data_IF_027381851207
#
_entry.id   IF_027381851207
#
_cell.length_a   1.000
_cell.length_b   1.000
_cell.length_c   1.000
_cell.angle_alpha   90.00
_cell.angle_beta   90.00
_cell.angle_gamma   90.00
#
_symmetry.space_group_name_H-M   'P 1'
#
loop_
_entity.id
_entity.type
_entity.pdbx_description
1 polymer ?
#
# COMPACT_ATOMS: atom_id res chain seq x y z
N UNK A 1 30.67 -14.68 38.44
CA UNK A 1 32.10 -14.30 38.22
C UNK A 1 31.75 -12.75 38.22
N UNK A 2 32.07 -12.16 39.93
CA UNK A 2 31.98 -10.58 39.60
C UNK A 2 33.02 -9.11 39.42
N UNK A 3 32.47 -8.58 38.56
CA UNK A 3 33.87 -7.96 37.87
C UNK A 3 33.77 -6.24 38.88
N UNK A 4 35.32 -6.42 39.32
CA UNK A 4 35.72 -5.07 40.53
C UNK A 4 36.15 -3.86 39.28
N UNK A 5 35.46 -2.72 39.70
CA UNK A 5 35.97 -1.65 39.13
C UNK A 5 36.89 -1.09 39.69
N UNK A 6 38.13 -0.44 39.20
CA UNK A 6 39.29 -0.17 40.51
C UNK A 6 39.39 1.42 39.83
N UNK A 7 38.60 1.73 38.69
CA UNK A 7 38.63 3.30 38.68
C UNK A 7 37.56 4.16 38.85
N UNK A 8 37.33 5.17 39.14
CA UNK A 8 36.36 6.47 39.39
C UNK A 8 35.43 6.61 38.09
N UNK A 9 34.42 6.01 38.31
CA UNK A 9 33.29 5.98 37.60
C UNK A 9 32.81 7.92 37.22
N UNK A 10 33.38 8.45 36.40
CA UNK A 10 32.86 9.73 36.04
C UNK A 10 31.87 10.45 35.78
N UNK A 11 31.05 9.12 34.78
CA UNK A 11 29.97 9.18 34.59
C UNK A 11 28.89 7.93 34.46
N UNK A 12 27.66 8.15 34.15
CA UNK A 12 26.98 6.89 33.71
C UNK A 12 26.01 7.44 33.13
N UNK A 13 25.45 6.68 32.12
CA UNK A 13 23.87 7.35 31.19
C UNK A 13 23.77 5.86 31.43
N UNK A 14 22.17 5.85 31.79
CA UNK A 14 21.43 4.86 32.20
C UNK A 14 20.60 4.33 31.04
N UNK A 15 21.09 3.63 29.60
CA UNK A 15 20.54 3.17 28.50
C UNK A 15 18.96 2.47 29.04
N UNK A 16 17.82 3.42 28.95
CA UNK A 16 16.59 2.68 28.12
C UNK A 16 16.23 1.82 27.63
N UNK A 17 15.62 0.66 27.46
CA UNK A 17 15.21 0.16 26.26
C UNK A 17 14.49 1.25 25.27
N UNK A 18 14.00 1.94 25.49
CA UNK A 18 13.36 3.23 24.28
C UNK A 18 14.63 3.43 23.74
N UNK A 19 16.16 3.66 23.68
CA UNK A 19 16.84 3.85 22.67
C UNK A 19 17.93 2.95 22.09
N UNK A 20 17.30 1.85 22.89
CA UNK A 20 17.29 0.53 21.85
C UNK A 20 16.99 0.51 20.44
N UNK A 21 15.60 0.88 19.86
CA UNK A 21 14.92 0.93 18.36
C UNK A 21 15.97 1.76 17.62
N UNK A 22 16.72 2.84 17.93
CA UNK A 22 16.84 3.90 17.33
C UNK A 22 18.49 3.56 17.32
N UNK A 23 19.31 2.66 17.29
CA UNK A 23 20.37 2.94 17.31
C UNK A 23 20.95 1.11 16.50
N UNK A 24 20.26 0.61 15.43
CA UNK A 24 20.30 -0.54 14.50
C UNK A 24 20.23 -0.10 12.68
N UNK A 25 20.60 1.06 12.17
CA UNK A 25 20.33 1.10 10.97
C UNK A 25 21.57 1.88 10.54
N UNK A 26 22.96 2.11 11.05
CA UNK A 26 24.06 2.56 10.56
C UNK A 26 24.90 1.70 9.87
N UNK A 27 24.40 0.70 8.74
CA UNK A 27 25.36 0.50 7.43
C UNK A 27 24.73 0.05 6.50
N UNK A 28 25.55 0.15 5.22
CA UNK A 28 25.54 0.72 4.11
C UNK A 28 24.15 -0.07 3.07
N UNK A 29 23.47 1.00 2.69
CA UNK A 29 22.97 0.84 1.61
C UNK A 29 21.70 1.72 1.19
N UNK A 30 21.76 2.57 0.26
CA UNK A 30 20.62 3.91 0.13
C UNK A 30 19.37 3.26 -0.39
N UNK A 31 18.85 2.29 0.93
CA UNK A 31 17.51 2.06 0.59
C UNK A 31 16.08 2.69 0.57
N UNK A 32 15.82 3.00 -0.41
CA UNK A 32 14.54 3.98 -0.73
C UNK A 32 13.63 3.39 -0.36
N UNK A 33 13.05 3.55 1.07
CA UNK A 33 11.69 2.96 1.60
C UNK A 33 10.43 3.74 1.49
N UNK A 34 9.30 3.34 1.02
CA UNK A 34 8.04 4.06 0.69
C UNK A 34 7.69 4.83 1.84
N UNK A 35 7.78 5.99 1.93
CA UNK A 35 7.66 7.39 2.91
C UNK A 35 7.08 8.54 2.14
N UNK A 36 5.96 9.28 3.46
CA UNK A 36 5.56 10.26 2.62
C UNK A 36 6.10 11.56 1.69
N UNK A 37 7.53 11.76 1.95
CA UNK A 37 8.48 12.62 1.21
C UNK A 37 9.06 12.14 0.14
N UNK A 38 8.42 10.71 -0.33
CA UNK A 38 8.77 9.94 -1.79
C UNK A 38 8.60 11.05 -2.77
N UNK A 39 9.56 11.47 -3.63
CA UNK A 39 8.90 12.48 -4.82
C UNK A 39 8.00 11.15 -5.88
N UNK A 40 7.07 11.74 -6.46
CA UNK A 40 6.46 11.59 -7.41
C UNK A 40 7.41 11.07 -8.89
N UNK A 41 7.84 9.88 -9.21
CA UNK A 41 8.79 9.82 -10.37
C UNK A 41 7.68 10.09 -11.74
N UNK A 42 8.92 10.56 -13.03
CA UNK A 42 8.67 10.89 -13.87
C UNK A 42 7.55 9.91 -14.87
N UNK A 43 8.04 8.37 -14.82
CA UNK A 43 7.65 7.34 -15.10
C UNK A 43 6.92 6.28 -13.52
N UNK A 44 5.79 6.31 -14.23
CA UNK A 44 4.88 5.06 -12.88
C UNK A 44 4.64 4.14 -14.02
N UNK A 45 4.78 2.49 -13.80
CA UNK A 45 4.41 1.45 -14.63
C UNK A 45 2.81 0.91 -13.68
N UNK A 46 1.87 1.07 -14.37
CA UNK A 46 0.55 1.47 -14.76
C UNK A 46 0.13 0.25 -14.83
N UNK A 47 -1.02 -0.84 -14.78
CA UNK A 47 -1.98 -1.87 -15.01
C UNK A 47 -3.38 -1.11 -15.04
N UNK A 48 -3.93 -1.49 -16.23
CA UNK A 48 -5.65 -1.06 -15.96
C UNK A 48 -6.28 -2.35 -16.63
N UNK A 49 -7.67 -2.27 -15.59
CA UNK A 49 -8.64 -3.21 -15.45
C UNK A 49 -10.12 -2.85 -15.77
N UNK A 50 -10.28 -3.63 -16.42
CA UNK A 50 -12.07 -3.56 -16.98
C UNK A 50 -12.52 -4.70 -16.02
N UNK A 51 -13.90 -3.77 -15.21
CA UNK A 51 -14.48 -4.49 -14.39
C UNK A 51 -15.92 -4.58 -15.20
N UNK A 52 -16.71 -5.27 -15.33
CA UNK A 52 -18.07 -5.09 -15.35
C UNK A 52 -18.53 -6.42 -14.62
N UNK A 53 -19.53 -5.79 -13.74
CA UNK A 53 -20.53 -6.55 -12.93
C UNK A 53 -21.41 -6.45 -13.72
N UNK A 54 -22.67 -7.53 -13.51
CA UNK A 54 -24.05 -7.92 -13.81
C UNK A 54 -24.88 -7.12 -14.08
N UNK A 55 -24.76 -6.49 -12.62
CA UNK A 55 -25.60 -5.40 -12.19
C UNK A 55 -25.76 -3.94 -12.24
N UNK A 56 -24.54 -3.71 -13.59
CA UNK A 56 -24.29 -2.19 -13.81
C UNK A 56 -24.02 -2.13 -15.17
N UNK A 57 -24.72 -1.31 -16.10
CA UNK A 57 -24.79 -1.33 -17.58
C UNK A 57 -23.81 -0.52 -17.93
N UNK A 58 -22.62 0.07 -16.65
CA UNK A 58 -21.49 0.83 -17.55
C UNK A 58 -20.46 0.48 -16.88
N UNK A 59 -19.39 -0.63 -17.53
CA UNK A 59 -18.15 -1.01 -17.03
C UNK A 59 -16.76 0.13 -16.27
N UNK A 60 -16.23 -0.37 -15.26
CA UNK A 60 -15.62 0.46 -14.65
C UNK A 60 -13.97 -0.09 -15.24
N UNK A 61 -13.31 1.16 -14.65
CA UNK A 61 -11.85 0.78 -15.42
C UNK A 61 -11.21 1.09 -14.16
N UNK A 62 -10.13 0.19 -13.40
CA UNK A 62 -9.49 0.44 -12.72
C UNK A 62 -7.86 0.37 -13.18
N UNK A 63 -7.37 1.68 -13.20
CA UNK A 63 -6.12 1.47 -12.92
C UNK A 63 -5.16 1.72 -11.44
N UNK A 64 -4.14 0.72 -11.73
CA UNK A 64 -3.65 0.83 -10.22
C UNK A 64 -1.66 1.02 -11.14
N UNK A 65 -1.14 2.25 -10.37
CA UNK A 65 0.07 2.53 -10.42
C UNK A 65 0.95 2.31 -9.76
N UNK A 66 2.32 1.33 -9.93
CA UNK A 66 3.02 1.10 -8.69
C UNK A 66 4.61 1.59 -9.37
N UNK A 67 5.14 2.35 -8.64
CA UNK A 67 6.53 2.88 -8.11
C UNK A 67 7.16 1.85 -8.30
N UNK A 68 8.75 1.91 -8.69
CA UNK A 68 9.90 0.59 -8.32
C UNK A 68 10.48 1.72 -7.04
N UNK A 69 11.06 0.98 -6.81
CA UNK A 69 11.86 1.36 -5.18
C UNK A 69 12.99 0.80 -5.03
N UNK A 70 14.54 1.46 -5.54
CA UNK A 70 15.83 0.87 -5.43
C UNK A 70 16.26 0.50 -6.88
N UNK A 71 15.38 0.49 -7.98
CA UNK A 71 15.79 0.33 -9.54
C UNK A 71 17.60 -0.21 -9.58
N UNK A 72 17.73 -1.72 -10.13
CA UNK A 72 18.85 -1.94 -10.15
C UNK A 72 19.77 -2.54 -9.18
N UNK A 73 19.53 -2.23 -8.19
CA UNK A 73 19.64 -3.30 -6.53
C UNK A 73 19.02 -4.56 -5.91
N UNK A 74 19.75 -5.25 -5.62
CA UNK A 74 19.43 -6.15 -4.68
C UNK A 74 18.29 -6.21 -3.85
N UNK A 75 17.83 -5.05 -3.18
CA UNK A 75 16.56 -4.27 -2.75
C UNK A 75 15.41 -4.01 -3.69
N UNK A 76 15.62 -4.20 -5.36
CA UNK A 76 14.42 -4.07 -6.00
C UNK A 76 13.01 -4.09 -5.53
N UNK A 77 12.04 -2.88 -4.84
CA UNK A 77 10.74 -3.44 -4.63
C UNK A 77 9.72 -2.89 -5.38
N UNK A 78 8.60 -3.40 -5.87
CA UNK A 78 7.61 -2.83 -6.33
C UNK A 78 6.67 -2.29 -5.51
N UNK A 79 6.20 -1.08 -5.59
CA UNK A 79 5.03 -1.03 -4.34
C UNK A 79 3.59 -0.27 -5.39
N UNK A 80 2.23 -0.41 -4.77
CA UNK A 80 1.41 0.29 -5.31
C UNK A 80 1.59 1.97 -5.26
N UNK A 81 1.72 2.78 -5.76
CA UNK A 81 1.62 3.95 -5.30
C UNK A 81 0.27 5.06 -5.56
N UNK A 82 -0.52 4.93 -6.32
CA UNK A 82 -1.87 4.95 -6.73
C UNK A 82 -2.69 4.66 -7.56
N UNK A 83 -4.30 4.86 -6.81
CA UNK A 83 -5.24 3.59 -7.40
C UNK A 83 -6.15 4.74 -8.31
N UNK A 84 -6.76 4.69 -9.49
CA UNK A 84 -7.75 4.99 -10.27
C UNK A 84 -9.07 4.34 -10.71
N UNK A 85 -10.41 5.35 -10.32
CA UNK A 85 -11.25 4.16 -10.90
C UNK A 85 -12.11 5.12 -11.37
N UNK A 86 -12.28 4.89 -12.58
CA UNK A 86 -12.96 6.14 -13.62
C UNK A 86 -14.34 4.69 -14.25
N UNK A 87 -15.72 5.22 -14.09
CA UNK A 87 -16.51 4.84 -14.47
C UNK A 87 -18.08 5.89 -15.43
N UNK A 88 -18.17 5.49 -16.41
CA UNK A 88 -19.34 5.96 -17.20
C UNK A 88 -21.02 6.64 -16.23
N UNK A 89 -21.07 6.03 -15.63
CA UNK A 89 -22.10 5.98 -14.10
C UNK A 89 -21.12 7.44 -13.48
N UNK A 90 -22.16 8.70 -13.81
CA UNK A 90 -22.19 9.91 -13.06
C UNK A 90 -22.30 10.17 -11.40
N UNK A 91 -23.69 9.04 -11.15
CA UNK A 91 -23.85 9.10 -9.90
C UNK A 91 -23.59 8.87 -8.92
N UNK A 92 -22.36 7.99 -8.88
CA UNK A 92 -21.16 6.92 -7.83
C UNK A 92 -19.59 7.66 -8.56
N UNK A 93 -19.77 8.97 -9.21
CA UNK A 93 -18.48 9.30 -9.17
C UNK A 93 -17.47 10.06 -7.78
N UNK A 94 -18.88 10.85 -7.29
CA UNK A 94 -17.77 11.39 -6.00
C UNK A 94 -17.32 10.80 -5.29
N UNK A 95 -18.13 9.60 -4.65
CA UNK A 95 -17.89 8.35 -3.74
C UNK A 95 -16.76 7.63 -4.25
N UNK A 96 -16.47 7.51 -5.47
CA UNK A 96 -15.92 6.72 -6.10
C UNK A 96 -14.44 7.38 -5.97
N UNK A 97 -14.35 8.86 -6.60
CA UNK A 97 -13.02 10.02 -6.15
C UNK A 97 -12.58 10.19 -5.05
N UNK A 98 -13.46 10.10 -4.31
CA UNK A 98 -12.81 10.50 -2.55
C UNK A 98 -12.30 9.18 -2.31
N UNK A 99 -12.79 7.66 -2.42
CA UNK A 99 -12.22 6.46 -2.01
C UNK A 99 -11.34 6.49 -2.77
N UNK A 100 -10.54 6.52 -4.27
CA UNK A 100 -9.32 6.57 -4.88
C UNK A 100 -7.96 7.60 -3.71
N UNK A 101 -9.26 9.04 -3.76
CA UNK A 101 -7.97 9.77 -3.43
C UNK A 101 -7.83 9.51 -1.97
N UNK A 102 -8.30 8.73 -0.68
CA UNK A 102 -7.89 8.26 0.60
C UNK A 102 -7.05 6.76 0.25
N UNK A 103 -7.40 6.39 -0.93
CA UNK A 103 -6.52 4.51 -1.22
C UNK A 103 -5.37 5.09 -1.52
N UNK A 104 -4.89 6.30 -2.33
CA UNK A 104 -3.91 6.63 -2.38
C UNK A 104 -2.95 7.26 -1.99
N UNK A 105 -3.45 7.90 -1.52
CA UNK A 105 -3.07 8.80 0.15
C UNK A 105 -2.10 7.37 1.15
N UNK A 106 -3.01 6.28 1.43
CA UNK A 106 -2.89 5.85 2.14
C UNK A 106 -1.13 4.94 1.36
N UNK A 107 -1.12 4.68 -0.02
CA UNK A 107 -0.08 4.09 -0.92
C UNK A 107 1.25 4.98 -0.43
N UNK A 108 0.82 6.28 -0.55
CA UNK A 108 1.61 7.32 -0.24
C UNK A 108 2.47 7.41 1.17
N UNK A 109 1.81 6.83 1.96
CA UNK A 109 1.84 6.79 3.25
C UNK A 109 3.36 5.82 3.42
N UNK A 110 3.35 4.68 2.69
CA UNK A 110 4.07 3.63 2.91
C UNK A 110 3.28 2.62 4.24
N UNK A 111 4.26 1.76 4.23
CA UNK A 111 3.87 0.84 5.31
C UNK A 111 3.10 -0.26 4.86
N UNK A 112 2.71 -1.36 5.48
CA UNK A 112 1.69 -2.70 5.14
C UNK A 112 0.34 -2.13 4.96
N UNK A 113 0.27 -2.30 3.36
CA UNK A 113 -0.92 -1.73 2.54
C UNK A 113 -1.41 -3.25 2.44
N UNK A 114 -1.79 -4.75 2.96
CA UNK A 114 -2.27 -5.40 3.18
C UNK A 114 -3.84 -5.41 3.91
N UNK A 115 -3.34 -4.95 5.00
CA UNK A 115 -4.44 -4.50 5.73
C UNK A 115 -5.96 -3.51 5.06
N UNK A 116 -5.44 -2.70 3.83
CA UNK A 116 -6.60 -2.08 3.10
C UNK A 116 -7.56 -3.47 2.09
N UNK A 117 -6.55 -4.68 1.87
CA UNK A 117 -7.65 -5.82 1.35
C UNK A 117 -7.88 -6.15 1.50
N UNK A 118 -8.00 -6.81 3.31
CA UNK A 118 -8.48 -7.42 4.04
C UNK A 118 -9.77 -6.29 4.20
N UNK A 119 -9.53 -5.22 4.52
CA UNK A 119 -10.55 -4.05 4.97
C UNK A 119 -11.63 -3.95 3.75
N UNK A 120 -11.05 -4.37 2.66
CA UNK A 120 -11.97 -3.97 1.33
C UNK A 120 -12.90 -5.09 1.14
N UNK A 121 -12.24 -5.99 1.42
CA UNK A 121 -12.85 -7.59 1.22
C UNK A 121 -14.01 -7.91 2.11
N UNK A 122 -13.74 -7.59 3.62
CA UNK A 122 -14.86 -6.96 4.24
C UNK A 122 -16.27 -6.64 3.74
N UNK A 123 -15.98 -5.31 3.16
CA UNK A 123 -16.89 -4.71 2.74
C UNK A 123 -17.82 -5.72 1.50
N UNK A 124 -19.11 -6.10 2.37
CA UNK A 124 -20.13 -6.63 1.61
C UNK A 124 -21.08 -6.12 0.77
N UNK A 125 -21.48 -6.48 -0.33
CA UNK A 125 -22.60 -5.61 -1.01
C UNK A 125 -23.97 -6.96 -0.91
N UNK A 126 -25.22 -6.61 -0.09
CA UNK A 126 -26.20 -7.75 0.00
C UNK A 126 -26.59 -8.06 -1.46
N UNK A 127 -26.64 -7.44 -2.17
CA UNK A 127 -26.85 -7.70 -3.74
C UNK A 127 -26.49 -8.34 -4.51
N UNK A 128 -24.46 -8.36 -4.17
CA UNK A 128 -23.47 -9.35 -5.15
C UNK A 128 -24.22 -10.21 -4.75
N UNK A 129 -24.20 -10.75 -3.07
CA UNK A 129 -24.22 -11.94 -2.69
C UNK A 129 -25.50 -13.29 -2.99
N UNK A 130 -26.40 -12.19 -3.80
CA UNK A 130 -27.90 -12.56 -4.77
C UNK A 130 -27.40 -13.51 -4.97
N UNK A 131 -26.30 -13.19 -6.04
CA UNK A 131 -25.70 -13.65 -7.73
C UNK A 131 -25.08 -14.80 -7.33
N UNK A 132 -24.38 -15.05 -6.09
CA UNK A 132 -23.48 -15.85 -5.96
C UNK A 132 -23.83 -17.13 -5.08
N UNK A 133 -25.35 -17.38 -5.35
CA UNK A 133 -25.96 -18.41 -5.05
C UNK A 133 -26.16 -19.30 -6.69
N UNK A 134 -25.65 -18.36 -7.92
CA UNK A 134 -26.29 -18.97 -8.87
C UNK A 134 -25.02 -18.81 -9.87
N UNK A 135 -23.62 -19.78 -9.80
CA UNK A 135 -22.83 -20.23 -10.35
C UNK A 135 -22.36 -18.60 -11.06
N UNK A 136 -21.19 -18.73 -10.85
CA UNK A 136 -19.57 -18.21 -11.30
C UNK A 136 -19.64 -16.58 -11.81
N UNK A 137 -19.70 -15.45 -11.41
CA UNK A 137 -18.95 -14.59 -11.70
C UNK A 137 -17.65 -13.80 -10.45
N UNK A 138 -16.86 -14.40 -10.70
CA UNK A 138 -15.55 -13.52 -10.11
C UNK A 138 -15.40 -12.70 -11.34
N UNK A 139 -15.54 -11.65 -10.90
CA UNK A 139 -15.53 -9.92 -12.15
C UNK A 139 -14.31 -10.65 -13.12
N UNK A 140 -14.28 -11.27 -14.20
CA UNK A 140 -12.89 -11.48 -15.01
C UNK A 140 -12.55 -10.29 -15.23
N UNK A 141 -11.50 -10.26 -14.51
CA UNK A 141 -10.23 -9.56 -14.66
C UNK A 141 -9.41 -9.66 -16.04
N UNK A 142 -10.21 -9.80 -17.20
CA UNK A 142 -9.46 -9.88 -18.81
C UNK A 142 -8.63 -8.57 -18.67
N UNK A 143 -7.08 -9.36 -18.24
CA UNK A 143 -6.11 -8.79 -18.65
C UNK A 143 -6.25 -8.41 -20.29
N UNK A 144 -5.20 -7.61 -21.04
CA UNK A 144 -5.49 -7.50 -21.67
C UNK A 144 -3.92 -6.26 -21.73
#
# INVERSE_FOLDING_TARGET
MSKKIEKKIVGYKVVSDEVKAETEAKDDTNIIQMHEKVSRPETLSGSTYKIKTPLSDHAMYLTINDIILNEGSDHEQRRPFEIFLNSKNMDQFQWISALTRVISAVFRKGGDCTFLVEELKAIFDPRVAILNLADVLCPQLLLR
#
